data_IF_185615725286
#
_entry.id   IF_185615725286
#
_cell.length_a   1.000
_cell.length_b   1.000
_cell.length_c   1.000
_cell.angle_alpha   90.00
_cell.angle_beta   90.00
_cell.angle_gamma   90.00
#
_symmetry.space_group_name_H-M   'P 1'
#
loop_
_entity.id
_entity.type
_entity.pdbx_description
1 polymer ?
#
# COMPACT_ATOMS: atom_id res chain seq x y z
N UNK A 1 -19.08 -22.46 14.61
CA UNK A 1 -18.64 -22.51 16.07
C UNK A 1 -17.69 -21.43 16.36
N UNK A 2 -18.04 -21.03 17.62
CA UNK A 2 -16.55 -20.10 18.50
C UNK A 2 -15.44 -20.81 18.82
N UNK A 3 -14.54 -20.27 18.91
CA UNK A 3 -13.28 -20.85 19.25
C UNK A 3 -13.31 -20.91 20.65
N UNK A 4 -14.19 -20.99 21.57
CA UNK A 4 -14.24 -21.13 23.16
C UNK A 4 -13.64 -19.77 23.75
N UNK A 5 -13.60 -19.70 25.03
CA UNK A 5 -12.77 -18.71 25.85
C UNK A 5 -10.97 -19.00 25.69
N UNK A 6 -9.96 -18.20 25.47
CA UNK A 6 -9.20 -18.52 25.18
C UNK A 6 -7.75 -17.19 25.40
N UNK A 7 -6.65 -17.64 25.06
CA UNK A 7 -5.55 -16.26 24.90
C UNK A 7 -5.59 -16.56 23.06
N UNK A 8 -5.19 -14.83 22.71
CA UNK A 8 -5.34 -14.60 21.72
C UNK A 8 -3.56 -13.99 21.41
N UNK A 9 -2.72 -14.67 20.53
CA UNK A 9 -1.14 -14.22 20.79
C UNK A 9 -1.12 -13.76 19.44
N UNK A 10 -0.07 -12.57 18.87
CA UNK A 10 0.06 -12.43 17.85
C UNK A 10 1.40 -11.50 17.78
N UNK A 11 2.04 -11.98 16.53
CA UNK A 11 3.17 -11.27 16.19
C UNK A 11 3.38 -10.97 14.94
N UNK A 12 4.28 -9.79 14.53
CA UNK A 12 4.55 -9.28 13.16
C UNK A 12 6.45 -9.67 13.32
N UNK A 13 6.80 -10.48 12.41
CA UNK A 13 7.90 -10.59 11.94
C UNK A 13 8.82 -11.55 13.53
N UNK A 14 8.22 -11.92 14.08
CA UNK A 14 8.49 -12.74 15.17
C UNK A 14 8.91 -11.74 16.53
N UNK A 15 7.71 -10.60 16.61
CA UNK A 15 7.90 -9.81 17.55
C UNK A 15 8.60 -8.38 17.11
N UNK A 16 9.42 -8.33 16.00
CA UNK A 16 10.71 -7.34 15.45
C UNK A 16 9.43 -6.09 15.63
N UNK A 17 8.29 -6.22 14.83
CA UNK A 17 7.18 -5.07 14.73
C UNK A 17 6.30 -5.00 15.59
N UNK A 18 5.73 -3.66 16.38
CA UNK A 18 5.04 -3.50 17.80
C UNK A 18 3.69 -3.80 16.88
N UNK A 19 2.86 -4.56 17.51
CA UNK A 19 1.57 -4.99 17.37
C UNK A 19 0.30 -3.64 18.42
N UNK A 20 -1.00 -3.59 17.64
CA UNK A 20 -1.70 -3.09 18.81
C UNK A 20 -3.27 -3.90 18.31
N UNK A 21 -3.40 -4.12 19.68
CA UNK A 21 -5.07 -5.57 19.46
C UNK A 21 -6.17 -4.33 20.61
N UNK A 22 -7.12 -4.24 19.09
CA UNK A 22 -8.83 -3.35 20.08
C UNK A 22 -9.56 -4.71 19.37
N UNK A 23 -10.30 -4.49 20.54
CA UNK A 23 -11.52 -5.44 21.00
C UNK A 23 -12.67 -4.60 20.08
N UNK A 24 -13.93 -5.49 18.77
CA UNK A 24 -14.38 -4.49 17.85
C UNK A 24 -15.77 -5.23 18.25
N UNK A 25 -16.10 -6.20 19.10
CA UNK A 25 -17.16 -6.94 19.55
C UNK A 25 -16.79 -7.86 21.05
N UNK A 26 -17.33 -8.92 21.23
CA UNK A 26 -17.37 -10.02 22.21
C UNK A 26 -16.20 -10.97 21.91
N UNK A 27 -16.04 -11.46 20.56
CA UNK A 27 -15.08 -12.17 19.92
C UNK A 27 -14.78 -11.77 18.94
N UNK A 28 -14.31 -10.49 18.42
CA UNK A 28 -14.12 -9.84 17.43
C UNK A 28 -12.89 -9.17 17.80
N UNK A 29 -11.63 -8.99 17.36
CA UNK A 29 -10.49 -8.16 17.49
C UNK A 29 -9.78 -7.52 16.45
N UNK A 30 -9.65 -6.38 16.13
CA UNK A 30 -8.98 -5.79 15.51
C UNK A 30 -7.55 -5.83 15.91
N UNK A 31 -6.55 -6.48 14.64
CA UNK A 31 -5.29 -6.03 14.96
C UNK A 31 -4.44 -5.60 14.26
N UNK A 32 -3.74 -4.32 14.42
CA UNK A 32 -3.11 -3.38 13.50
C UNK A 32 -1.55 -3.69 14.04
N UNK A 33 -0.71 -3.15 12.80
CA UNK A 33 0.77 -2.74 12.90
C UNK A 33 1.16 -1.86 11.74
N UNK A 34 2.08 -1.09 12.25
CA UNK A 34 2.80 -0.15 11.16
C UNK A 34 4.04 -0.17 10.64
N UNK A 35 4.02 -1.26 9.24
CA UNK A 35 5.02 -1.46 8.81
C UNK A 35 6.40 -0.25 8.39
N UNK A 36 7.47 -0.39 8.88
CA UNK A 36 8.59 0.76 8.62
C UNK A 36 9.38 0.24 7.33
N UNK A 37 9.34 -0.97 6.63
CA UNK A 37 10.28 -1.32 5.72
C UNK A 37 9.44 -1.76 4.75
N UNK A 38 9.53 -1.52 3.29
CA UNK A 38 9.05 -2.36 2.17
C UNK A 38 9.66 -3.92 1.81
N UNK A 39 9.50 -4.24 2.91
CA UNK A 39 9.02 -5.96 2.70
C UNK A 39 7.69 -6.76 2.72
N UNK A 40 8.06 -8.03 3.00
CA UNK A 40 7.21 -8.89 3.31
C UNK A 40 7.12 -8.84 4.59
N UNK A 41 5.87 -9.04 5.35
CA UNK A 41 5.83 -9.19 6.80
C UNK A 41 4.89 -10.37 7.28
N UNK A 42 5.50 -11.34 8.00
CA UNK A 42 5.09 -12.76 8.21
C UNK A 42 4.38 -12.04 9.59
N UNK A 43 2.71 -12.51 9.85
CA UNK A 43 1.60 -12.38 11.04
C UNK A 43 1.50 -13.70 10.94
N UNK A 44 2.26 -14.01 12.78
CA UNK A 44 1.81 -14.92 13.29
C UNK A 44 0.90 -15.13 14.47
N UNK A 45 -0.27 -15.91 14.12
CA UNK A 45 -1.80 -16.04 14.87
C UNK A 45 -1.74 -17.32 15.80
N UNK A 46 -1.59 -17.14 16.80
CA UNK A 46 -2.20 -18.43 18.00
C UNK A 46 -3.39 -18.18 18.79
N UNK A 47 -3.73 -19.01 18.87
CA UNK A 47 -5.36 -19.36 19.98
C UNK A 47 -4.48 -20.52 21.29
N UNK A 48 -4.79 -19.82 22.39
CA UNK A 48 -4.42 -20.99 23.31
C UNK A 48 -2.88 -22.28 22.88
N UNK A 49 -2.25 -21.32 22.57
CA UNK A 49 -0.83 -21.98 21.79
C UNK A 49 -0.97 -22.49 20.15
N UNK A 50 -2.04 -23.03 20.02
CA UNK A 50 -1.83 -23.39 18.62
C UNK A 50 -2.64 -22.64 17.27
N UNK A 51 -1.46 -23.10 16.12
CA UNK A 51 -1.63 -22.11 14.97
C UNK A 51 -3.64 -21.94 14.91
N UNK A 52 -3.72 -20.95 14.12
CA UNK A 52 -5.60 -20.49 13.88
C UNK A 52 -5.16 -21.32 12.27
N UNK A 53 -6.42 -21.36 11.49
CA UNK A 53 -6.33 -21.54 10.26
C UNK A 53 -5.99 -20.32 9.39
N UNK A 54 -5.03 -20.57 8.32
CA UNK A 54 -4.35 -19.29 7.62
C UNK A 54 -3.04 -18.93 8.26
N UNK A 55 -2.93 -19.62 9.23
CA UNK A 55 -1.71 -18.76 9.83
C UNK A 55 -0.18 -19.87 9.25
N UNK A 56 0.90 -19.31 8.75
CA UNK A 56 1.00 -17.46 8.55
C UNK A 56 0.78 -16.80 7.50
N UNK A 57 -0.16 -15.69 7.83
CA UNK A 57 -0.20 -14.62 7.10
C UNK A 57 0.81 -13.69 6.39
N UNK A 58 1.00 -13.45 5.24
CA UNK A 58 1.78 -12.63 4.94
C UNK A 58 1.01 -11.41 4.49
N UNK A 59 1.87 -10.52 4.80
CA UNK A 59 1.47 -8.97 4.30
C UNK A 59 2.66 -8.79 3.46
N UNK A 60 2.46 -8.15 2.27
CA UNK A 60 3.10 -7.56 0.91
C UNK A 60 3.14 -5.77 1.39
N UNK A 61 4.19 -5.39 1.85
CA UNK A 61 4.10 -4.12 1.57
C UNK A 61 5.38 -3.58 0.51
N UNK A 62 4.92 -2.75 0.26
CA UNK A 62 5.72 -2.14 -0.96
C UNK A 62 6.12 -0.98 -0.42
N UNK A 63 7.29 0.10 -1.58
CA UNK A 63 7.88 1.21 -1.50
C UNK A 63 6.31 2.32 -1.73
N UNK A 64 6.45 3.26 -1.45
CA UNK A 64 5.18 3.95 -1.88
C UNK A 64 5.77 3.97 -3.49
N UNK A 65 4.92 4.83 -4.77
CA UNK A 65 5.01 5.23 -4.98
C UNK A 65 5.36 7.04 -5.15
N UNK A 66 6.18 7.59 -5.99
CA UNK A 66 6.72 8.60 -6.03
C UNK A 66 6.31 9.58 -7.27
N UNK A 67 6.24 10.39 -7.03
CA UNK A 67 5.64 11.53 -8.41
C UNK A 67 6.99 12.05 -8.70
N UNK A 68 7.97 11.86 -9.85
CA UNK A 68 8.96 12.29 -10.25
C UNK A 68 9.19 13.42 -11.07
N UNK A 69 8.31 13.35 -11.74
CA UNK A 69 8.38 15.25 -12.04
C UNK A 69 7.16 15.18 -13.41
N UNK A 70 7.40 16.51 -13.99
CA UNK A 70 6.30 16.82 -15.09
C UNK A 70 6.95 16.19 -16.01
N UNK A 71 6.00 15.46 -17.08
CA UNK A 71 6.57 15.42 -18.74
C UNK A 71 6.44 16.36 -19.67
N UNK A 72 5.40 17.32 -19.58
CA UNK A 72 5.47 18.37 -19.92
C UNK A 72 5.78 19.93 -20.32
N UNK A 73 7.25 20.18 -19.67
CA UNK A 73 7.88 21.06 -18.75
C UNK A 73 6.94 22.17 -18.32
N UNK A 74 5.45 22.03 -17.99
CA UNK A 74 4.72 23.10 -17.28
C UNK A 74 5.04 22.73 -15.66
N UNK A 75 4.57 23.91 -14.80
CA UNK A 75 4.67 23.01 -13.82
C UNK A 75 2.94 22.99 -13.27
N UNK A 76 2.88 22.08 -12.68
CA UNK A 76 1.81 21.57 -12.26
C UNK A 76 0.37 22.51 -11.62
N UNK A 77 1.59 23.31 -11.45
CA UNK A 77 0.91 24.75 -10.94
C UNK A 77 -0.33 25.37 -12.37
N UNK A 78 0.20 25.03 -13.46
CA UNK A 78 -0.43 26.19 -14.35
C UNK A 78 -0.86 24.61 -15.46
N UNK A 79 -1.84 24.21 -15.90
CA UNK A 79 -2.26 23.51 -16.85
C UNK A 79 -3.47 24.50 -17.58
N UNK A 80 -2.86 24.02 -18.91
CA UNK A 80 -4.40 25.20 -19.70
C UNK A 80 -5.72 24.00 -20.09
N UNK A 81 -6.79 24.49 -20.20
CA UNK A 81 -7.72 23.60 -20.13
C UNK A 81 -7.53 22.98 -21.86
N UNK A 82 -7.63 21.69 -21.57
CA UNK A 82 -7.79 20.76 -23.07
C UNK A 82 -6.65 20.74 -23.54
N UNK A 83 -5.39 20.65 -23.12
CA UNK A 83 -4.04 20.37 -23.00
C UNK A 83 -3.84 19.11 -22.41
N UNK A 84 -3.27 17.84 -22.83
CA UNK A 84 -3.39 17.04 -21.76
C UNK A 84 -1.75 17.36 -20.95
N UNK A 85 -1.71 17.06 -19.98
CA UNK A 85 -0.46 17.13 -19.23
C UNK A 85 -0.39 16.09 -18.33
N UNK A 86 0.99 15.81 -18.90
CA UNK A 86 1.67 14.14 -18.53
C UNK A 86 2.51 14.37 -17.11
N UNK A 87 2.49 13.63 -16.49
CA UNK A 87 3.59 13.57 -15.28
C UNK A 87 4.21 11.88 -15.22
N UNK A 88 5.33 11.87 -14.79
CA UNK A 88 6.11 10.35 -14.43
C UNK A 88 6.02 10.42 -12.88
N UNK A 89 5.84 8.70 -12.38
CA UNK A 89 5.52 8.04 -11.24
C UNK A 89 6.64 7.29 -11.63
N UNK A 90 7.28 7.00 -10.33
CA UNK A 90 8.44 5.73 -10.20
C UNK A 90 7.77 5.11 -8.99
N UNK A 91 7.41 3.63 -9.53
CA UNK A 91 6.66 2.70 -8.91
C UNK A 91 7.24 1.16 -8.76
N UNK A 92 7.20 0.12 -7.68
CA UNK A 92 7.46 -1.04 -7.98
C UNK A 92 6.58 -1.97 -8.83
N UNK A 93 5.25 -1.21 -8.86
CA UNK A 93 4.15 -2.12 -9.50
C UNK A 93 2.49 -0.77 -9.92
N UNK A 94 1.96 -1.30 -10.88
CA UNK A 94 1.14 -0.56 -11.92
C UNK A 94 0.50 0.72 -10.44
N UNK A 95 0.63 2.15 -10.53
CA UNK A 95 0.19 2.67 -9.60
C UNK A 95 -1.19 2.49 -9.40
N UNK A 96 -2.33 2.79 -9.13
CA UNK A 96 -3.74 3.84 -9.26
C UNK A 96 -3.75 5.24 -8.91
N UNK A 97 -4.11 5.19 -10.08
CA UNK A 97 -3.88 7.50 -10.27
C UNK A 97 -5.33 7.90 -10.22
N UNK A 98 -5.59 9.01 -9.38
CA UNK A 98 -6.70 9.48 -9.57
C UNK A 98 -6.49 10.83 -9.56
N UNK A 99 -7.02 11.71 -10.41
CA UNK A 99 -6.77 13.15 -10.36
C UNK A 99 -7.75 13.86 -10.40
N UNK A 100 -8.16 14.65 -9.93
CA UNK A 100 -9.52 15.49 -9.12
C UNK A 100 -9.03 17.15 -9.55
N UNK A 101 -10.33 17.55 -10.43
CA UNK A 101 -10.27 19.07 -10.93
C UNK A 101 -10.94 19.56 -9.69
N UNK A 102 -10.95 21.13 -9.81
CA UNK A 102 -11.71 21.67 -8.74
C UNK A 102 -12.25 21.73 -8.09
N UNK A 103 -13.80 20.93 -8.44
CA UNK A 103 -15.43 20.87 -8.11
C UNK A 103 -14.34 18.93 -7.50
N UNK A 104 -13.28 18.84 -7.29
CA UNK A 104 -13.46 17.22 -6.49
C UNK A 104 -13.99 16.16 -7.43
N UNK A 105 -13.72 16.18 -8.83
CA UNK A 105 -14.78 15.26 -9.78
C UNK A 105 -13.36 14.93 -10.25
N UNK A 106 -13.57 13.42 -10.60
CA UNK A 106 -12.65 12.59 -11.11
C UNK A 106 -12.21 12.87 -12.46
N UNK A 107 -10.89 13.28 -13.16
CA UNK A 107 -10.70 13.35 -14.22
C UNK A 107 -10.12 12.84 -15.16
N UNK A 108 -10.24 12.26 -16.54
CA UNK A 108 -9.68 10.86 -17.19
C UNK A 108 -8.00 11.01 -17.32
N UNK A 109 -7.61 9.92 -16.54
CA UNK A 109 -6.17 9.26 -16.59
C UNK A 109 -5.86 8.36 -17.63
N UNK A 110 -4.56 8.29 -18.20
CA UNK A 110 -4.20 7.70 -18.58
C UNK A 110 -2.74 6.96 -17.80
N UNK A 111 -2.66 5.84 -17.39
CA UNK A 111 -1.36 5.39 -17.22
C UNK A 111 -0.71 4.20 -17.91
N UNK A 112 0.34 4.43 -18.13
CA UNK A 112 1.30 3.90 -19.16
C UNK A 112 3.09 3.28 -18.81
N UNK A 113 3.12 2.02 -18.59
CA UNK A 113 4.64 1.97 -18.25
C UNK A 113 5.68 2.73 -19.28
N UNK A 114 6.63 3.26 -18.87
CA UNK A 114 7.83 3.61 -20.17
C UNK A 114 8.79 1.99 -19.44
N UNK A 115 9.78 1.81 -20.95
CA UNK A 115 10.33 1.27 -20.99
C UNK A 115 12.27 1.28 -19.91
N UNK A 116 11.97 2.53 -19.35
CA UNK A 116 12.55 3.11 -18.47
C UNK A 116 12.92 2.77 -17.14
N UNK A 117 14.04 1.75 -16.60
CA UNK A 117 13.98 1.37 -15.47
C UNK A 117 14.01 2.60 -14.32
N UNK A 118 13.41 2.76 -13.13
CA UNK A 118 13.18 3.61 -12.05
C UNK A 118 14.59 4.10 -11.38
N UNK A 119 14.25 4.50 -10.51
CA UNK A 119 15.66 4.90 -9.81
C UNK A 119 16.79 4.09 -8.68
N UNK A 120 15.70 2.52 -8.38
CA UNK A 120 15.83 1.57 -7.98
C UNK A 120 15.59 0.85 -9.01
N UNK A 121 16.66 -0.92 -9.13
CA UNK A 121 16.46 -1.79 -10.14
C UNK A 121 15.11 -2.09 -10.21
N UNK A 122 14.55 -2.15 -9.21
CA UNK A 122 13.34 -2.85 -9.20
C UNK A 122 11.96 -2.25 -8.74
N UNK A 123 12.24 -0.65 -9.55
CA UNK A 123 10.90 0.37 -9.91
C UNK A 123 11.08 0.54 -11.32
N UNK A 124 10.12 0.73 -11.80
CA UNK A 124 9.38 1.17 -13.02
C UNK A 124 8.75 2.44 -12.96
N UNK A 125 9.23 3.30 -14.11
CA UNK A 125 8.63 4.66 -14.59
C UNK A 125 6.93 4.40 -14.97
N UNK A 126 6.18 5.37 -15.09
CA UNK A 126 4.80 5.22 -15.60
C UNK A 126 4.94 7.07 -16.11
N UNK A 127 3.91 7.03 -17.07
CA UNK A 127 3.57 8.38 -17.57
C UNK A 127 2.00 7.91 -17.31
N UNK A 128 1.52 9.33 -16.50
CA UNK A 128 0.50 9.10 -16.34
C UNK A 128 -0.08 10.68 -17.12
#
# INVERSE_FOLDING_TARGET
>A
MAAGPGNLEVTVNGGRVLTAAAAQGAHTYAISFTPRDPRPHTVELRFNGDHVPGDPFVCHVSAPARVIGAGSGESPDKVSVGDAYTFSVDSLASPHVEVLGPARRPVPVQVSADDTIGENEASKRYTV
#
